data_IF_336682697163
#
_entry.id   IF_336682697163
#
_cell.length_a   1.000
_cell.length_b   1.000
_cell.length_c   1.000
_cell.angle_alpha   90.00
_cell.angle_beta   90.00
_cell.angle_gamma   90.00
#
_symmetry.space_group_name_H-M   'P 1'
#
loop_
_entity.id
_entity.type
_entity.pdbx_description
1 polymer ?
#
# COMPACT_ATOMS: atom_id res chain seq x y z
N UNK A 1 -17.08 -13.29 15.41
CA UNK A 1 -18.02 -12.33 14.90
C UNK A 1 -18.09 -12.44 13.44
N UNK A 2 -19.12 -12.15 12.78
CA UNK A 2 -18.82 -11.78 11.02
C UNK A 2 -17.77 -10.76 10.89
N UNK A 3 -17.36 -10.94 9.84
CA UNK A 3 -16.26 -9.27 9.22
C UNK A 3 -17.03 -8.46 8.82
N UNK A 4 -16.12 -7.17 8.83
CA UNK A 4 -17.20 -6.12 8.29
C UNK A 4 -16.81 -5.55 7.52
N UNK A 5 -16.25 -6.18 6.68
CA UNK A 5 -15.59 -5.91 5.71
C UNK A 5 -16.50 -6.93 4.47
N UNK A 6 -16.68 -7.94 5.05
CA UNK A 6 -16.94 -8.34 3.72
C UNK A 6 -18.11 -9.85 4.32
N UNK A 7 -18.58 -9.86 5.15
CA UNK A 7 -19.45 -10.93 5.93
C UNK A 7 -19.61 -12.43 5.63
N UNK A 8 -18.54 -12.61 5.20
CA UNK A 8 -18.80 -13.85 4.61
C UNK A 8 -18.51 -14.69 5.30
N UNK A 9 -17.09 -14.92 6.14
CA UNK A 9 -16.67 -15.97 7.35
C UNK A 9 -16.46 -15.09 8.40
N UNK A 10 -16.81 -15.96 9.46
CA UNK A 10 -16.69 -15.82 10.65
C UNK A 10 -15.23 -15.57 11.37
N UNK A 11 -14.84 -14.97 12.21
CA UNK A 11 -13.44 -14.70 12.73
C UNK A 11 -13.37 -14.06 14.01
N UNK A 12 -11.86 -14.39 14.72
CA UNK A 12 -11.70 -13.35 16.11
C UNK A 12 -11.17 -12.16 15.79
N UNK A 13 -11.81 -10.73 15.72
CA UNK A 13 -11.62 -9.46 15.39
C UNK A 13 -12.54 -9.27 14.23
N UNK A 14 -12.02 -7.78 14.03
CA UNK A 14 -13.19 -7.14 13.05
C UNK A 14 -13.01 -7.02 11.37
N UNK A 15 -12.04 -7.64 11.15
CA UNK A 15 -11.48 -7.89 9.58
C UNK A 15 -10.53 -9.10 9.66
N UNK A 16 -10.74 -10.03 8.28
CA UNK A 16 -9.95 -11.36 8.08
C UNK A 16 -8.86 -11.30 7.14
N UNK A 17 -8.14 -12.49 7.44
CA UNK A 17 -6.93 -13.02 6.73
C UNK A 17 -6.82 -12.29 5.04
N UNK A 18 -8.31 -12.71 4.33
CA UNK A 18 -8.34 -12.29 3.27
C UNK A 18 -8.51 -10.78 2.76
N UNK A 19 -9.42 -10.10 3.48
CA UNK A 19 -9.55 -8.92 3.69
C UNK A 19 -8.45 -8.12 4.11
N UNK A 20 -8.10 -8.34 4.91
CA UNK A 20 -6.40 -7.74 5.67
C UNK A 20 -5.23 -7.86 4.32
N UNK A 21 -5.39 -9.20 3.98
CA UNK A 21 -4.42 -9.17 2.55
C UNK A 21 -4.35 -8.29 1.52
N UNK A 22 -6.15 -8.41 1.65
CA UNK A 22 -6.29 -7.52 0.27
C UNK A 22 -6.31 -5.93 0.13
N UNK A 23 -6.21 -5.42 1.54
CA UNK A 23 -5.98 -4.42 2.38
C UNK A 23 -4.23 -3.97 1.65
N UNK A 24 -3.33 -4.58 2.40
CA UNK A 24 -2.11 -4.99 1.76
C UNK A 24 -1.75 -3.92 0.36
N UNK A 25 -2.63 -5.34 -0.45
CA UNK A 25 -2.51 -4.69 -2.08
C UNK A 25 -2.58 -3.96 -2.24
N UNK A 26 -3.74 -3.07 -1.84
CA UNK A 26 -4.59 -1.56 -2.26
C UNK A 26 -3.59 -0.50 -1.38
N UNK A 27 -2.39 -0.80 -0.43
CA UNK A 27 -1.89 0.31 -0.16
C UNK A 27 -1.51 1.06 -0.66
N UNK A 28 -1.27 2.00 -0.76
CA UNK A 28 -0.63 3.39 -1.46
C UNK A 28 0.77 3.06 -1.09
N UNK A 29 1.83 2.75 -1.77
CA UNK A 29 3.52 2.27 -1.51
C UNK A 29 3.57 3.99 -1.32
N UNK A 30 3.64 4.60 -0.01
CA UNK A 30 4.38 5.50 0.56
C UNK A 30 5.79 6.07 0.49
N UNK A 31 6.32 5.13 -0.34
CA UNK A 31 7.71 5.60 -1.27
C UNK A 31 7.92 6.44 -2.88
N UNK A 32 6.92 6.84 -2.62
CA UNK A 32 7.00 8.43 -3.63
C UNK A 32 7.64 9.49 -3.13
N UNK A 33 7.97 9.78 -2.35
CA UNK A 33 8.58 11.08 -1.31
C UNK A 33 9.35 10.93 -0.88
N UNK A 34 9.83 9.49 -1.00
CA UNK A 34 11.78 9.28 -0.64
C UNK A 34 13.13 8.90 -1.98
N UNK A 35 12.57 9.12 -3.12
CA UNK A 35 13.18 9.27 -4.24
C UNK A 35 14.09 10.54 -4.36
N UNK A 36 14.98 10.50 -3.43
CA UNK A 36 15.79 11.76 -3.88
C UNK A 36 16.29 11.73 -5.44
N UNK A 37 16.06 12.56 -6.00
CA UNK A 37 16.36 13.02 -7.44
C UNK A 37 17.36 12.45 -7.27
N UNK A 38 18.13 11.95 -8.22
CA UNK A 38 20.16 11.36 -8.60
C UNK A 38 20.28 13.06 -8.84
N UNK A 39 21.32 13.16 -8.65
CA UNK A 39 21.43 14.51 -9.25
C UNK A 39 21.83 14.60 -11.05
N UNK A 40 21.17 15.10 -12.01
CA UNK A 40 20.89 14.94 -13.64
C UNK A 40 22.30 16.11 -13.85
N UNK A 41 23.95 15.74 -14.61
CA UNK A 41 24.73 16.15 -14.87
C UNK A 41 24.39 17.08 -15.87
N UNK A 42 24.31 18.40 -15.43
CA UNK A 42 24.08 19.54 -16.60
C UNK A 42 25.12 19.29 -17.82
N UNK A 43 24.56 19.03 -18.76
CA UNK A 43 25.43 19.47 -20.29
C UNK A 43 25.53 20.74 -20.71
N UNK A 44 26.81 20.53 -20.68
CA UNK A 44 27.65 21.75 -21.13
C UNK A 44 26.68 22.81 -21.98
N UNK A 45 26.76 24.14 -21.83
CA UNK A 45 26.00 25.28 -23.56
C UNK A 45 27.08 25.32 -24.46
N UNK A 46 26.66 25.13 -25.27
CA UNK A 46 27.40 25.09 -26.34
C UNK A 46 27.36 26.76 -26.63
#
# INVERSE_FOLDING_TARGET
MPCDTCAAETRPGPVCARCAALAQLTQPVLRLRTRRRPPVPQAPAR
#
